data_IF_831954044399
#
_entry.id   IF_831954044399
#
_cell.length_a   1.000
_cell.length_b   1.000
_cell.length_c   1.000
_cell.angle_alpha   90.00
_cell.angle_beta   90.00
_cell.angle_gamma   90.00
#
_symmetry.space_group_name_H-M   'P 1'
#
loop_
_entity.id
_entity.type
_entity.pdbx_description
1 polymer ?
#
# COMPACT_ATOMS: atom_id res chain seq x y z
N UNK A 1 -6.83 -1.17 7.16
CA UNK A 1 -7.59 0.03 6.80
C UNK A 1 -7.80 -0.55 4.91
N UNK A 2 -8.14 0.22 3.91
CA UNK A 2 -8.53 0.20 2.33
C UNK A 2 -7.18 0.66 2.04
N UNK A 3 -6.18 0.43 1.31
CA UNK A 3 -4.98 0.77 0.72
C UNK A 3 -5.26 2.17 -0.53
N UNK A 4 -6.02 1.55 -1.08
CA UNK A 4 -7.13 2.36 -2.68
C UNK A 4 -7.70 3.48 -2.17
N UNK A 5 -7.98 3.38 -1.38
CA UNK A 5 -8.47 4.84 -0.34
C UNK A 5 -7.92 5.80 0.17
N UNK A 6 -6.68 5.30 0.82
CA UNK A 6 -6.02 5.74 2.11
C UNK A 6 -5.51 6.62 1.29
N UNK A 7 -5.47 8.14 2.47
CA UNK A 7 -4.68 8.99 2.07
C UNK A 7 -3.18 8.96 1.86
N UNK A 8 -2.12 9.90 1.69
CA UNK A 8 -0.90 9.14 2.15
C UNK A 8 -0.26 9.43 3.77
N UNK A 9 -1.08 10.73 4.13
CA UNK A 9 -1.08 10.79 5.64
C UNK A 9 -1.46 9.49 6.39
N UNK A 10 -2.77 8.91 6.21
CA UNK A 10 -2.78 7.45 6.47
C UNK A 10 -1.73 6.53 6.22
N UNK A 11 -1.89 6.24 4.87
CA UNK A 11 -0.58 5.09 4.64
C UNK A 11 0.79 5.68 5.42
N UNK A 12 1.22 6.71 5.32
CA UNK A 12 2.35 6.86 6.43
C UNK A 12 2.34 6.73 7.76
N UNK A 13 1.20 6.69 8.31
CA UNK A 13 0.84 6.26 9.88
C UNK A 13 0.76 5.01 10.04
N UNK A 14 0.16 4.00 9.22
CA UNK A 14 -0.98 3.11 9.14
C UNK A 14 0.33 2.09 8.70
N UNK A 15 0.79 2.25 7.58
CA UNK A 15 1.86 1.44 6.75
C UNK A 15 3.38 1.74 7.92
N UNK A 16 3.25 3.12 8.61
CA UNK A 16 4.81 2.98 8.94
C UNK A 16 5.84 3.02 8.04
N UNK A 17 5.50 3.66 6.81
CA UNK A 17 6.16 3.99 5.81
C UNK A 17 6.67 5.57 5.86
N UNK A 18 7.47 5.82 4.86
CA UNK A 18 8.31 6.85 4.40
C UNK A 18 7.19 8.10 3.86
N UNK A 19 6.84 8.76 4.07
CA UNK A 19 6.18 10.03 3.34
C UNK A 19 6.50 10.06 1.71
N UNK A 20 7.90 10.30 0.86
CA UNK A 20 8.12 9.41 0.08
C UNK A 20 7.54 8.02 -0.77
N UNK A 21 7.38 7.43 0.24
CA UNK A 21 7.34 6.15 -0.22
C UNK A 21 5.75 5.77 -0.12
N UNK A 22 4.93 6.69 0.46
CA UNK A 22 3.28 6.91 0.83
C UNK A 22 2.87 7.58 -0.91
N UNK A 23 3.42 8.44 -1.25
CA UNK A 23 3.46 9.47 -1.91
C UNK A 23 3.51 8.33 -3.71
N UNK A 24 4.91 7.77 -3.74
CA UNK A 24 5.40 6.30 -4.65
C UNK A 24 3.68 4.97 -4.48
N UNK A 25 3.38 4.95 -3.58
CA UNK A 25 2.15 3.97 -3.61
C UNK A 25 1.26 4.65 -3.70
N UNK A 26 0.24 5.93 -3.68
CA UNK A 26 -0.24 6.16 -4.82
C UNK A 26 -0.24 6.78 -6.06
N UNK A 27 1.40 6.83 -6.23
CA UNK A 27 1.41 7.25 -8.15
C UNK A 27 1.03 5.59 -8.81
N UNK A 28 1.50 4.99 -7.77
CA UNK A 28 1.19 3.46 -8.39
C UNK A 28 -0.14 3.15 -8.52
N UNK A 29 -1.17 3.24 -7.78
CA UNK A 29 -2.37 2.79 -7.28
C UNK A 29 -3.14 3.82 -8.70
N UNK A 30 -2.71 4.75 -8.99
CA UNK A 30 -3.31 5.88 -10.06
C UNK A 30 -3.08 4.90 -11.64
N UNK A 31 -1.74 4.17 -11.41
CA UNK A 31 -1.05 3.55 -12.84
C UNK A 31 -1.68 2.42 -12.89
N UNK A 32 -2.66 1.94 -11.97
CA UNK A 32 -3.19 0.13 -11.93
C UNK A 32 -4.79 0.42 -11.64
N UNK A 33 -5.56 1.41 -11.81
CA UNK A 33 -6.13 1.91 -11.67
C UNK A 33 -6.68 0.92 -10.20
N UNK A 34 -6.02 1.18 -9.53
CA UNK A 34 -6.13 0.32 -7.89
C UNK A 34 -5.54 -1.06 -7.54
N UNK A 35 -5.02 -0.90 -6.55
CA UNK A 35 -4.42 -2.28 -6.22
C UNK A 35 -5.39 -3.37 -6.36
N UNK A 36 -5.29 -4.63 -7.38
CA UNK A 36 -6.52 -5.18 -7.49
C UNK A 36 -5.92 -6.46 -6.10
N UNK A 37 -4.59 -7.00 -6.44
CA UNK A 37 -3.83 -7.98 -5.47
C UNK A 37 -2.72 -7.62 -4.51
N UNK A 38 -2.03 -8.07 -3.67
CA UNK A 38 -0.98 -7.56 -2.83
C UNK A 38 0.13 -7.43 -3.80
N UNK A 39 0.12 -8.46 -4.93
CA UNK A 39 1.10 -8.84 -5.32
C UNK A 39 1.74 -6.92 -6.18
N UNK A 40 0.50 -6.60 -6.91
CA UNK A 40 0.65 -5.00 -7.06
C UNK A 40 1.97 -4.25 -6.25
N UNK A 41 1.22 -3.83 -4.95
CA UNK A 41 2.33 -3.10 -3.97
C UNK A 41 4.22 -3.63 -4.26
N UNK A 42 4.52 -5.15 -4.68
CA UNK A 42 5.83 -5.45 -4.61
C UNK A 42 6.54 -4.57 -5.61
N UNK A 43 5.48 -3.82 -6.56
CA UNK A 43 6.49 -3.50 -7.72
C UNK A 43 6.87 -1.84 -7.03
N UNK A 44 7.11 -1.88 -5.74
CA UNK A 44 7.61 -0.76 -4.90
C UNK A 44 8.54 -1.45 -4.58
N UNK A 45 9.99 -1.54 -5.16
CA UNK A 45 11.44 -2.29 -4.53
C UNK A 45 11.45 -1.72 -2.82
N UNK A 46 11.09 -1.00 -2.17
CA UNK A 46 11.27 -0.91 -1.26
C UNK A 46 9.84 -1.50 -0.19
N UNK A 47 9.01 -1.96 -0.72
CA UNK A 47 7.82 -2.87 0.24
C UNK A 47 8.25 -4.37 -0.06
N UNK A 48 8.88 -4.85 0.99
CA UNK A 48 9.29 -6.06 0.61
C UNK A 48 8.17 -7.15 1.04
N UNK A 49 8.39 -8.46 0.48
CA UNK A 49 6.98 -9.41 0.66
C UNK A 49 7.10 -9.94 2.23
N UNK A 50 7.71 -9.52 3.25
CA UNK A 50 7.94 -10.08 4.47
C UNK A 50 7.16 -8.59 4.98
N UNK A 51 7.23 -7.56 4.49
CA UNK A 51 6.11 -6.25 5.24
C UNK A 51 4.95 -6.39 4.78
N UNK A 52 4.42 -7.01 3.34
CA UNK A 52 3.24 -7.62 3.24
C UNK A 52 2.77 -7.88 4.40
N UNK A 53 3.20 -9.32 4.89
CA UNK A 53 2.55 -10.24 5.31
C UNK A 53 2.52 -9.89 6.76
N UNK A 54 3.18 -9.10 7.76
CA UNK A 54 2.90 -8.27 8.20
C UNK A 54 1.86 -7.05 8.43
N UNK A 55 1.62 -6.72 7.22
CA UNK A 55 0.35 -5.94 6.94
C UNK A 55 -1.28 -6.35 7.20
N UNK A 56 -0.90 -7.73 6.40
CA UNK A 56 -2.15 -9.25 6.78
C UNK A 56 -2.17 -9.23 8.14
N UNK A 57 -1.34 -9.12 9.02
CA UNK A 57 -1.58 -9.50 10.14
C UNK A 57 -1.98 -8.27 10.67
N UNK A 58 -1.95 -7.50 10.65
CA UNK A 58 -2.32 -6.19 11.11
C UNK A 58 -4.07 -5.06 10.41
N UNK A 59 -4.42 -6.28 9.65
CA UNK A 59 -5.88 -5.69 9.29
C UNK A 59 -5.61 -4.83 8.16
N UNK A 60 -4.34 -4.85 7.51
CA UNK A 60 -4.67 -3.82 6.48
C UNK A 60 -5.00 -5.09 5.36
N UNK A 61 -5.95 -3.80 4.59
CA UNK A 61 -6.55 -5.40 3.35
C UNK A 61 -6.75 -4.47 2.17
N UNK A 62 -6.58 -5.07 1.02
CA UNK A 62 -6.59 -4.14 -0.48
C UNK A 62 -7.85 -4.45 -0.89
N UNK A 63 -9.07 -3.60 -0.82
CA UNK A 63 -10.00 -3.75 -1.45
C UNK A 63 -10.45 -2.73 -2.30
N UNK A 64 -10.58 -3.87 -3.80
CA UNK A 64 -11.09 -3.23 -5.20
C UNK A 64 -12.76 -3.02 -4.58
N UNK A 65 -13.23 -1.78 -4.45
CA UNK A 65 -14.43 -1.23 -4.68
C UNK A 65 -14.94 -1.48 -6.02
#
# INVERSE_FOLDING_TARGET
ININSASPGELTIILQISKPLAQKTIALREELEGFKEPIDLTQLPEITTLEWEEWGEEGIVISVE
#
